data_IF_634495899206
#
_entry.id   IF_634495899206
#
_cell.length_a   1.000
_cell.length_b   1.000
_cell.length_c   1.000
_cell.angle_alpha   90.00
_cell.angle_beta   90.00
_cell.angle_gamma   90.00
#
_symmetry.space_group_name_H-M   'P 1'
#
loop_
_entity.id
_entity.type
_entity.pdbx_description
1 polymer ?
#
# COMPACT_ATOMS: atom_id res chain seq x y z
N UNK A 1 -6.49 13.67 5.20
CA UNK A 1 -6.97 13.71 3.58
C UNK A 1 -5.84 13.26 2.48
N UNK A 2 -6.54 12.75 2.00
CA UNK A 2 -5.71 11.95 0.71
C UNK A 2 -6.22 12.92 -0.82
N UNK A 3 -5.08 13.62 -1.52
CA UNK A 3 -5.37 14.25 -2.43
C UNK A 3 -4.13 13.78 -3.88
N UNK A 4 -4.98 13.67 -4.87
CA UNK A 4 -4.22 13.00 -5.95
C UNK A 4 -4.96 13.70 -7.15
N UNK A 5 -3.88 14.19 -7.44
CA UNK A 5 -4.13 15.20 -9.31
C UNK A 5 -3.08 15.13 -10.31
N UNK A 6 -3.31 14.36 -11.10
CA UNK A 6 -2.31 13.73 -11.97
C UNK A 6 -2.43 13.15 -13.56
N UNK A 7 -1.91 13.14 -14.59
CA UNK A 7 -1.72 12.77 -15.71
C UNK A 7 -0.52 12.62 -16.39
N UNK A 8 -1.00 11.43 -17.04
CA UNK A 8 0.14 10.34 -17.40
C UNK A 8 -0.38 9.68 -18.74
N UNK A 9 0.31 9.66 -19.62
CA UNK A 9 0.38 7.98 -20.24
C UNK A 9 0.61 6.93 -20.08
N UNK A 10 -0.01 5.79 -20.23
CA UNK A 10 0.42 4.37 -20.11
C UNK A 10 0.01 3.67 -20.98
N UNK A 11 1.30 3.68 -22.30
CA UNK A 11 0.74 2.66 -23.31
C UNK A 11 -0.23 3.74 -24.22
N UNK A 12 -1.57 3.32 -24.31
CA UNK A 12 -2.80 3.62 -25.10
C UNK A 12 -3.43 4.57 -24.15
N UNK A 13 -3.43 4.13 -23.15
CA UNK A 13 -4.34 5.10 -21.75
C UNK A 13 -3.71 6.38 -21.72
N UNK A 14 -3.90 7.00 -21.93
CA UNK A 14 -4.63 8.51 -21.17
C UNK A 14 -5.04 8.87 -19.98
N UNK A 15 -4.32 8.71 -18.73
CA UNK A 15 -4.80 8.97 -17.01
C UNK A 15 -5.06 10.18 -17.17
N UNK A 16 -5.98 11.11 -16.43
CA UNK A 16 -6.35 12.34 -15.96
C UNK A 16 -6.90 11.83 -14.14
N UNK A 17 -6.11 12.25 -13.81
CA UNK A 17 -7.20 11.86 -11.95
C UNK A 17 -7.18 13.22 -11.55
N UNK A 18 -7.94 13.07 -10.95
CA UNK A 18 -8.92 14.09 -9.53
C UNK A 18 -9.87 13.62 -8.66
N UNK A 19 -8.53 13.53 -7.52
CA UNK A 19 -9.70 12.31 -6.38
C UNK A 19 -9.09 13.28 -4.95
N UNK A 20 -9.82 13.32 -4.25
CA UNK A 20 -10.05 13.82 -2.88
C UNK A 20 -10.67 12.81 -1.91
N UNK A 21 -9.89 12.43 -0.55
CA UNK A 21 -10.43 11.34 0.20
C UNK A 21 -10.26 12.04 1.49
N UNK A 22 -11.27 12.27 2.28
CA UNK A 22 -11.38 12.78 3.62
C UNK A 22 -10.59 11.79 4.58
N UNK A 23 -10.13 12.51 5.68
CA UNK A 23 -10.18 11.29 6.71
C UNK A 23 -11.35 10.51 7.45
N UNK A 24 -11.00 9.03 7.53
CA UNK A 24 -11.93 7.83 7.64
C UNK A 24 -12.54 7.90 6.68
N UNK A 25 -12.76 8.91 5.59
CA UNK A 25 -13.31 8.53 4.54
C UNK A 25 -12.92 6.77 3.86
N UNK A 26 -13.68 6.24 3.30
CA UNK A 26 -13.45 4.77 2.15
C UNK A 26 -13.65 5.08 0.84
N UNK A 27 -13.05 5.20 0.24
CA UNK A 27 -13.28 5.67 -1.28
C UNK A 27 -13.13 4.09 -2.30
N UNK A 28 -14.05 3.60 -3.17
CA UNK A 28 -13.67 2.49 -4.09
C UNK A 28 -13.60 3.40 -5.36
N UNK A 29 -12.90 2.69 -6.25
CA UNK A 29 -12.96 2.95 -7.55
C UNK A 29 -13.60 2.12 -8.38
N UNK A 30 -14.71 2.11 -9.17
CA UNK A 30 -15.25 1.08 -9.64
C UNK A 30 -14.60 0.86 -11.40
N UNK A 31 -14.65 -0.05 -12.35
CA UNK A 31 -14.69 0.41 -13.51
C UNK A 31 -13.96 -0.93 -14.34
N UNK A 32 -13.94 -1.17 -15.55
CA UNK A 32 -13.54 -1.87 -16.60
C UNK A 32 -12.31 -2.28 -16.65
N UNK A 33 -11.69 -3.65 -16.46
CA UNK A 33 -10.66 -4.19 -17.04
C UNK A 33 -9.66 -3.03 -17.59
N UNK A 34 -8.08 -3.10 -17.33
CA UNK A 34 -7.57 -1.80 -17.79
C UNK A 34 -7.91 -0.36 -17.94
N UNK A 35 -8.93 0.16 -17.04
CA UNK A 35 -9.45 1.23 -16.88
C UNK A 35 -8.89 1.93 -16.37
N UNK A 36 -6.90 1.56 -15.54
CA UNK A 36 -6.27 2.35 -15.15
C UNK A 36 -6.66 2.51 -13.51
N UNK A 37 -7.56 1.64 -13.06
CA UNK A 37 -7.86 1.80 -11.19
C UNK A 37 -6.50 1.60 -10.44
N UNK A 38 -5.62 0.49 -11.06
CA UNK A 38 -4.36 -0.21 -10.23
C UNK A 38 -3.43 0.86 -10.72
N UNK A 39 -3.56 1.72 -11.81
CA UNK A 39 -2.48 2.93 -11.69
C UNK A 39 -2.80 4.11 -11.13
N UNK A 40 -4.00 4.17 -10.33
CA UNK A 40 -4.57 5.68 -9.63
C UNK A 40 -4.00 4.77 -8.29
N UNK A 41 -3.95 4.00 -7.97
CA UNK A 41 -3.34 3.50 -6.44
C UNK A 41 -1.96 3.43 -6.27
N UNK A 42 -1.07 3.35 -7.74
CA UNK A 42 0.18 3.22 -7.72
C UNK A 42 0.56 4.49 -7.67
N UNK A 43 -0.08 5.83 -8.42
CA UNK A 43 0.65 6.51 -8.41
C UNK A 43 0.33 7.75 -6.86
N UNK A 44 -0.96 6.87 -6.12
CA UNK A 44 -0.58 7.70 -4.93
C UNK A 44 -0.35 6.65 -3.80
N UNK A 45 0.10 5.44 -3.87
CA UNK A 45 1.23 4.78 -3.33
C UNK A 45 2.74 5.27 -3.32
N UNK A 46 2.90 5.77 -4.66
CA UNK A 46 4.61 6.13 -5.49
C UNK A 46 5.22 5.27 -6.00
N UNK A 47 4.33 3.93 -6.47
CA UNK A 47 4.38 3.08 -7.23
C UNK A 47 4.74 3.29 -8.89
N UNK A 48 4.35 4.30 -8.99
CA UNK A 48 3.65 4.78 -10.34
C UNK A 48 4.34 6.22 -10.22
N UNK A 49 5.29 6.81 -11.18
CA UNK A 49 5.38 8.14 -10.75
C UNK A 49 4.56 8.41 -12.56
N UNK A 50 3.46 9.62 -12.05
CA UNK A 50 3.22 10.33 -13.82
C UNK A 50 4.00 10.87 -13.87
N UNK A 51 3.28 11.64 -15.32
CA UNK A 51 4.89 12.49 -16.00
C UNK A 51 4.33 13.97 -15.38
N UNK A 52 2.78 14.64 -14.78
CA UNK A 52 2.91 15.68 -13.88
C UNK A 52 1.70 15.68 -12.90
N UNK A 53 1.88 15.86 -11.64
CA UNK A 53 0.69 15.81 -10.99
C UNK A 53 1.40 16.06 -9.45
N UNK A 54 0.81 15.93 -8.58
CA UNK A 54 0.19 16.53 -7.01
C UNK A 54 0.01 15.58 -6.65
N UNK A 55 0.62 15.07 -5.43
CA UNK A 55 -0.07 13.66 -4.29
C UNK A 55 0.24 14.11 -2.82
N UNK A 56 -0.65 14.53 -2.08
CA UNK A 56 -0.82 14.99 -0.63
C UNK A 56 -1.34 14.08 0.09
N UNK A 57 -1.10 13.73 1.67
CA UNK A 57 -1.86 12.62 2.35
C UNK A 57 -0.94 13.08 3.85
N UNK A 58 -2.09 13.16 4.47
CA UNK A 58 -1.80 13.73 5.97
C UNK A 58 -1.27 15.03 6.04
N UNK A 59 -1.29 15.96 5.52
CA UNK A 59 -0.56 16.84 4.89
C UNK A 59 1.02 17.47 4.74
N UNK A 60 1.26 16.30 4.33
CA UNK A 60 2.72 15.95 3.94
C UNK A 60 2.49 16.33 2.24
N UNK A 61 3.24 16.32 1.11
CA UNK A 61 3.04 16.59 0.11
C UNK A 61 4.02 15.53 -0.22
N UNK A 62 3.67 14.47 -0.81
CA UNK A 62 4.67 13.00 -1.84
C UNK A 62 4.92 13.14 -2.77
N UNK A 63 4.38 14.49 -3.90
CA UNK A 63 4.73 14.32 -5.13
C UNK A 63 4.39 15.71 -5.42
N UNK A 64 5.16 16.39 -6.36
CA UNK A 64 4.77 17.56 -6.36
C UNK A 64 6.14 17.75 -7.72
N UNK A 65 5.41 17.49 -9.09
CA UNK A 65 6.68 17.37 -10.24
C UNK A 65 6.88 18.47 -10.55
N UNK A 66 6.35 20.26 -10.33
CA UNK A 66 6.49 21.06 -10.83
C UNK A 66 7.69 21.48 -9.65
N UNK A 67 7.52 21.22 -8.32
CA UNK A 67 8.30 21.72 -7.51
C UNK A 67 9.62 20.47 -7.04
N UNK A 68 9.58 19.59 -7.75
CA UNK A 68 10.73 18.28 -7.62
C UNK A 68 10.62 17.50 -6.89
N UNK A 69 9.23 17.30 -5.81
CA UNK A 69 9.07 16.61 -4.96
C UNK A 69 8.78 15.06 -5.32
N UNK A 70 9.62 14.40 -4.94
CA UNK A 70 9.27 12.85 -5.01
C UNK A 70 9.50 11.90 -3.92
N UNK A 71 8.87 11.85 -2.99
CA UNK A 71 8.98 11.00 -2.04
C UNK A 71 8.72 9.44 -1.82
N UNK A 72 9.64 8.77 -2.12
CA UNK A 72 9.83 7.15 -2.66
C UNK A 72 8.51 6.47 -1.44
N UNK A 73 8.06 5.03 -2.55
CA UNK A 73 7.23 4.66 -1.12
C UNK A 73 7.27 4.22 0.06
N UNK A 74 8.40 3.95 0.07
CA UNK A 74 8.94 3.45 1.64
C UNK A 74 9.26 4.46 2.49
N UNK A 75 9.15 5.59 1.97
CA UNK A 75 8.98 6.84 2.97
C UNK A 75 7.60 7.34 2.76
N UNK A 76 6.90 7.08 2.42
CA UNK A 76 5.32 7.40 2.05
C UNK A 76 4.51 6.67 3.69
N UNK A 77 3.39 7.69 4.27
CA UNK A 77 3.07 6.95 5.20
C UNK A 77 1.97 5.67 4.92
N UNK A 78 1.99 5.02 4.23
CA UNK A 78 0.65 4.36 3.65
C UNK A 78 0.76 2.58 3.78
N UNK A 79 -0.21 1.64 3.73
CA UNK A 79 0.03 0.77 3.36
C UNK A 79 -0.79 0.43 2.06
N UNK A 80 -0.17 -0.83 0.83
CA UNK A 80 -0.86 -0.90 -0.39
C UNK A 80 -0.50 -2.52 -0.26
N UNK A 81 -2.01 -2.47 -0.54
CA UNK A 81 -1.90 -4.43 -0.67
C UNK A 81 -2.15 -4.33 -2.32
N UNK A 82 -1.77 -5.79 -2.66
CA UNK A 82 -1.05 -5.81 -4.28
C UNK A 82 -2.37 -6.93 -4.22
N UNK A 83 -2.61 -7.05 -5.70
CA UNK A 83 -4.05 -7.98 -6.55
C UNK A 83 -3.28 -9.43 -6.05
N UNK A 84 -2.22 -9.30 -6.14
CA UNK A 84 -1.53 -11.16 -5.31
C UNK A 84 -0.69 -10.76 -4.06
N UNK A 85 -1.20 -11.42 -2.88
CA UNK A 85 -0.91 -10.72 -1.67
C UNK A 85 0.39 -10.28 -1.17
N UNK A 86 1.33 -10.34 -2.17
CA UNK A 86 3.23 -10.01 -1.79
C UNK A 86 3.43 -10.59 -0.85
N UNK A 87 3.16 -11.64 -0.01
CA UNK A 87 3.83 -12.13 1.21
C UNK A 87 5.17 -12.74 0.63
N UNK A 88 5.80 -12.79 2.05
CA UNK A 88 7.48 -13.43 1.55
C UNK A 88 7.31 -14.83 2.03
N UNK A 89 7.24 -15.90 0.72
CA UNK A 89 7.11 -16.85 1.00
C UNK A 89 7.85 -17.74 1.84
N UNK A 90 9.34 -16.61 2.07
CA UNK A 90 10.12 -17.51 2.86
C UNK A 90 10.07 -17.24 4.39
N UNK A 91 9.06 -16.13 5.41
CA UNK A 91 9.52 -15.62 6.19
C UNK A 91 7.55 -16.45 6.50
N UNK A 92 7.51 -16.43 7.84
CA UNK A 92 6.32 -17.34 8.61
C UNK A 92 5.27 -16.05 8.47
N UNK A 93 4.27 -15.90 8.83
CA UNK A 93 2.83 -15.42 9.20
C UNK A 93 3.56 -14.16 10.05
N UNK A 94 3.82 -14.31 11.44
CA UNK A 94 4.43 -13.21 12.15
C UNK A 94 5.34 -12.63 11.67
N UNK A 95 6.49 -12.78 10.98
CA UNK A 95 7.84 -12.27 10.01
C UNK A 95 7.41 -11.35 9.17
N UNK A 96 6.24 -12.22 8.67
CA UNK A 96 5.51 -10.95 7.24
C UNK A 96 4.60 -9.73 8.25
N UNK A 97 4.14 -9.61 8.95
CA UNK A 97 3.35 -9.19 9.27
C UNK A 97 4.40 -8.15 10.30
N UNK A 98 5.72 -8.48 11.06
CA UNK A 98 6.85 -7.66 11.44
C UNK A 98 7.45 -7.17 10.54
N UNK A 99 7.60 -7.50 9.25
CA UNK A 99 8.64 -7.07 8.40
C UNK A 99 8.56 -5.46 8.50
N UNK A 100 7.47 -4.37 8.08
CA UNK A 100 7.87 -3.24 8.05
C UNK A 100 8.54 -2.69 9.88
N UNK A 101 8.42 -3.27 10.66
CA UNK A 101 8.71 -2.65 11.85
C UNK A 101 10.53 -3.00 12.31
N UNK A 102 10.93 -2.34 11.39
CA UNK A 102 12.80 -2.48 11.28
C UNK A 102 13.31 -1.54 12.19
N UNK A 103 14.32 -1.49 12.88
CA UNK A 103 14.85 -1.55 14.20
C UNK A 103 13.95 -1.39 15.52
N UNK A 104 12.67 -2.16 15.43
CA UNK A 104 12.27 -2.80 16.87
C UNK A 104 12.87 -4.05 17.17
N UNK A 105 13.16 -4.13 18.77
CA UNK A 105 13.93 -5.56 19.00
C UNK A 105 13.02 -6.35 18.81
N UNK A 106 13.63 -7.68 18.21
CA UNK A 106 12.97 -8.92 17.83
C UNK A 106 12.26 -9.28 19.06
N UNK A 107 11.85 -9.40 20.24
CA UNK A 107 10.68 -9.72 20.69
C UNK A 107 9.68 -9.09 20.62
N UNK A 108 9.63 -7.61 20.77
CA UNK A 108 9.06 -6.32 20.68
C UNK A 108 7.86 -6.75 18.92
N UNK A 109 9.02 -7.04 18.31
CA UNK A 109 8.17 -7.12 17.02
C UNK A 109 7.15 -8.51 16.81
N UNK A 110 7.58 -9.31 17.75
CA UNK A 110 6.92 -10.49 17.52
C UNK A 110 5.74 -10.48 18.20
N UNK A 111 5.63 -10.06 19.47
CA UNK A 111 4.48 -9.39 20.33
C UNK A 111 3.61 -9.00 19.51
N UNK A 112 4.16 -7.46 18.88
CA UNK A 112 3.01 -6.39 18.54
C UNK A 112 2.32 -7.68 16.97
N UNK A 113 3.71 -8.40 15.90
CA UNK A 113 2.69 -9.01 15.23
C UNK A 113 2.09 -10.43 15.45
N UNK A 114 2.32 -10.57 16.65
CA UNK A 114 1.36 -11.93 16.93
C UNK A 114 -0.29 -11.10 17.24
N UNK A 115 -0.16 -10.21 18.33
CA UNK A 115 -1.53 -9.63 18.97
C UNK A 115 -2.24 -8.94 17.72
N UNK A 116 -1.25 -8.52 16.58
CA UNK A 116 -2.26 -8.19 15.33
C UNK A 116 -2.63 -10.16 14.27
N UNK A 117 -2.14 -10.54 14.49
CA UNK A 117 -2.57 -11.70 14.01
C UNK A 117 -3.75 -12.90 14.90
N UNK A 118 -3.97 -12.26 16.22
CA UNK A 118 -4.92 -12.76 16.91
C UNK A 118 -5.67 -11.55 16.78
N UNK A 119 -6.01 -10.45 16.70
CA UNK A 119 -7.01 -9.45 16.32
C UNK A 119 -7.90 -10.14 14.65
N UNK A 120 -6.92 -11.10 14.14
CA UNK A 120 -7.72 -11.19 12.82
C UNK A 120 -8.29 -12.86 13.25
N UNK A 121 -8.06 -13.25 13.98
CA UNK A 121 -8.22 -14.64 14.56
C UNK A 121 -7.35 -15.92 14.19
N UNK A 122 -6.56 -15.40 13.32
CA UNK A 122 -5.15 -16.58 13.06
C UNK A 122 -3.87 -16.56 14.03
N UNK A 123 -4.11 -16.07 15.53
CA UNK A 123 -2.86 -16.21 16.11
C UNK A 123 -2.30 -17.40 15.87
N UNK A 124 -2.93 -18.38 15.97
CA UNK A 124 -2.19 -19.84 16.16
C UNK A 124 -1.62 -20.57 14.95
N UNK A 125 -1.70 -19.50 13.92
CA UNK A 125 -1.11 -19.70 12.31
C UNK A 125 0.08 -18.84 12.29
N UNK A 126 0.81 -17.81 13.52
CA UNK A 126 1.79 -17.48 13.56
C UNK A 126 3.23 -17.70 13.21
N UNK A 127 3.69 -18.96 13.28
CA UNK A 127 4.87 -19.98 12.82
C UNK A 127 4.43 -20.53 11.33
N UNK A 128 3.04 -20.37 10.83
CA UNK A 128 2.61 -21.21 9.29
C UNK A 128 3.75 -20.12 8.28
N UNK A 129 3.99 -20.66 7.40
CA UNK A 129 4.55 -20.24 5.69
C UNK A 129 3.49 -19.74 4.81
N UNK A 130 3.14 -18.93 3.98
CA UNK A 130 2.20 -18.39 3.22
C UNK A 130 1.91 -19.38 2.43
N UNK A 131 2.65 -20.71 2.17
CA UNK A 131 2.16 -21.80 1.04
C UNK A 131 1.34 -22.63 1.73
N UNK A 132 1.46 -22.92 3.21
CA UNK A 132 0.37 -23.33 3.60
C UNK A 132 -0.72 -23.20 4.49
N UNK A 133 -1.15 -21.95 4.16
CA UNK A 133 -2.51 -20.98 4.89
C UNK A 133 -3.55 -20.97 3.25
N UNK A 134 -4.81 -21.31 3.67
CA UNK A 134 -5.87 -20.86 2.45
C UNK A 134 -5.17 -19.44 2.18
N UNK A 135 -6.57 -19.65 0.98
CA UNK A 135 -6.66 -18.43 0.65
C UNK A 135 -7.19 -16.95 1.00
N UNK A 136 -8.04 -17.38 2.72
CA UNK A 136 -8.49 -16.43 3.38
C UNK A 136 -7.46 -16.00 4.69
N UNK A 137 -6.23 -16.52 5.03
CA UNK A 137 -5.18 -16.28 5.91
C UNK A 137 -4.35 -16.12 5.37
N UNK A 138 -4.45 -15.51 4.07
CA UNK A 138 -3.31 -15.14 3.31
C UNK A 138 -3.51 -13.60 3.08
#
# INVERSE_FOLDING_TARGET
>A
MLRVEARTRLGALDLDIALEVAAGECLAIAGPSGAGKTSVLRVAAGLLRPEHGVVEAGGATWLDTRRGIDVPPERRRCGYLFQEYALFPHLTAWQNVAYPLEGVPRRERRERAVASLERFGIGELAEARPGTLSGGER
#
